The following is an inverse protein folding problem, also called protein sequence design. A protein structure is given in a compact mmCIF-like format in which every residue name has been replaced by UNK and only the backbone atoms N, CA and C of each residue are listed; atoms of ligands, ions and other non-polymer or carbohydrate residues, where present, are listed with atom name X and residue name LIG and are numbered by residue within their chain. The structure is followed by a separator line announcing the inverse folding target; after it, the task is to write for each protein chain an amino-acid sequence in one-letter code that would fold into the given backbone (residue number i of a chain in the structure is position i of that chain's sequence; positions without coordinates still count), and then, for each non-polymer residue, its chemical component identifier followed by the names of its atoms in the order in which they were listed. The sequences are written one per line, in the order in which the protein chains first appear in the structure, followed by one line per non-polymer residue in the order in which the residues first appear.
data_IF_957800042798
#
_entry.id   IF_957800042798
#
_cell.length_a   1.000
_cell.length_b   1.000
_cell.length_c   1.000
_cell.angle_alpha   90.00
_cell.angle_beta   90.00
_cell.angle_gamma   90.00
#
_symmetry.space_group_name_H-M   'P 1'
#
loop_
_entity.id
_entity.type
_entity.pdbx_description
1 polymer ?
#
# COMPACT_ATOMS: atom_id res chain seq x y z
N UNK A 1 22.06 1.69 4.03
CA UNK A 1 22.19 2.80 4.41
C UNK A 1 21.46 3.87 3.48
N UNK A 2 20.53 4.32 3.93
CA UNK A 2 19.68 5.58 3.04
C UNK A 2 20.18 6.93 3.80
N UNK A 3 21.49 7.24 1.95
CA UNK A 3 21.51 9.12 2.38
C UNK A 3 21.01 9.64 2.82
N UNK A 4 21.32 10.87 3.79
CA UNK A 4 20.84 12.05 3.78
C UNK A 4 20.83 12.79 2.53
N UNK A 5 19.50 12.74 1.70
CA UNK A 5 19.25 13.68 0.62
C UNK A 5 18.99 15.10 1.30
N UNK A 6 19.84 16.45 0.86
CA UNK A 6 19.28 17.27 1.57
C UNK A 6 17.64 17.54 0.92
N UNK A 7 16.80 18.02 1.39
CA UNK A 7 15.32 18.36 1.24
C UNK A 7 15.26 19.20 -0.13
N UNK A 8 14.80 18.85 -1.02
CA UNK A 8 14.53 19.78 -1.94
C UNK A 8 13.82 21.07 -1.79
N UNK A 9 13.87 22.16 -2.52
CA UNK A 9 13.33 23.28 -2.39
C UNK A 9 11.77 23.04 -3.03
N UNK A 10 10.87 24.01 -2.19
CA UNK A 10 9.39 23.63 -2.79
C UNK A 10 9.40 24.59 -3.57
N UNK A 11 8.84 24.29 -5.39
CA UNK A 11 8.52 24.93 -5.99
C UNK A 11 7.37 25.36 -6.02
N UNK A 12 6.31 25.08 -4.93
CA UNK A 12 4.95 25.48 -5.38
C UNK A 12 4.86 26.88 -4.52
N UNK A 13 3.71 27.15 -4.56
CA UNK A 13 2.95 28.60 -3.82
C UNK A 13 2.69 28.70 -3.02
N UNK A 14 2.90 29.72 -1.75
CA UNK A 14 1.68 29.07 -0.80
C UNK A 14 1.11 30.67 -0.71
N UNK A 15 -0.24 30.15 -0.77
CA UNK A 15 -0.84 31.90 -0.83
C UNK A 15 -1.83 31.44 0.47
N UNK A 16 -2.51 32.65 0.68
CA UNK A 16 -3.41 32.97 1.95
C UNK A 16 -4.45 31.54 2.26
N UNK A 17 -5.11 30.99 1.06
CA UNK A 17 -6.03 29.94 1.05
C UNK A 17 -5.34 28.90 0.38
N UNK A 18 -5.69 27.83 0.65
CA UNK A 18 -5.31 26.32 -0.28
C UNK A 18 -5.88 26.40 -1.93
N UNK A 19 -7.10 27.19 -2.07
CA UNK A 19 -7.68 27.30 -3.44
C UNK A 19 -6.67 28.59 -4.16
N UNK A 20 -5.90 29.24 -3.91
CA UNK A 20 -5.19 30.25 -4.19
C UNK A 20 -3.54 29.49 -4.37
N UNK A 21 -3.41 28.50 -3.59
CA UNK A 21 -2.00 27.88 -3.32
C UNK A 21 -1.81 27.02 -4.58
N UNK A 22 -0.51 26.99 -5.31
CA UNK A 22 -0.30 25.79 -6.15
C UNK A 22 0.52 24.69 -5.57
N UNK A 23 -0.11 23.30 -5.23
CA UNK A 23 0.81 22.91 -4.30
C UNK A 23 1.92 21.86 -5.32
N UNK A 24 3.20 21.46 -4.77
CA UNK A 24 4.53 21.05 -5.16
C UNK A 24 4.65 19.50 -4.86
N UNK A 25 5.14 18.62 -5.12
CA UNK A 25 5.98 17.33 -4.71
C UNK A 25 6.79 17.18 -5.42
N UNK A 26 7.53 16.78 -4.67
CA UNK A 26 9.28 16.37 -5.30
C UNK A 26 9.06 15.49 -5.99
N UNK A 27 9.99 15.10 -7.06
CA UNK A 27 9.72 13.85 -8.05
C UNK A 27 10.12 12.74 -7.46
N UNK A 28 9.37 12.09 -6.81
CA UNK A 28 10.08 10.84 -6.33
C UNK A 28 11.40 9.81 -7.27
N UNK A 29 11.95 9.36 -6.32
CA UNK A 29 13.08 8.59 -7.30
C UNK A 29 12.70 7.24 -7.86
N UNK A 30 12.50 7.01 -8.97
CA UNK A 30 12.09 5.86 -9.77
C UNK A 30 12.96 4.97 -9.84
N UNK A 31 12.52 3.40 -9.62
CA UNK A 31 13.61 2.90 -9.31
C UNK A 31 14.30 1.88 -10.85
N UNK A 32 13.55 2.68 -11.90
CA UNK A 32 14.41 2.17 -13.01
C UNK A 32 12.89 2.20 -14.09
N UNK A 33 13.12 2.20 -15.33
CA UNK A 33 11.29 2.06 -16.71
C UNK A 33 11.65 0.29 -16.62
N UNK A 34 12.36 -0.38 -16.17
CA UNK A 34 12.32 -1.86 -16.38
C UNK A 34 11.75 -2.61 -14.80
N UNK A 35 11.75 -1.01 -14.03
CA UNK A 35 11.16 -1.77 -13.02
C UNK A 35 10.38 -2.11 -12.35
N UNK A 36 9.24 -3.11 -11.90
CA UNK A 36 7.55 -3.48 -12.00
C UNK A 36 7.19 -2.38 -11.48
N UNK A 37 5.92 -1.99 -11.56
CA UNK A 37 4.78 -0.86 -10.32
C UNK A 37 4.30 -2.51 -9.79
N UNK A 38 4.56 -2.00 -8.07
CA UNK A 38 4.05 -2.70 -6.86
C UNK A 38 2.93 -1.96 -6.12
N UNK A 39 1.61 -2.93 -6.59
CA UNK A 39 0.20 -2.29 -5.86
C UNK A 39 -0.19 -2.97 -4.68
N UNK A 40 -0.07 -2.70 -3.70
CA UNK A 40 -0.22 -3.21 -2.42
C UNK A 40 -1.83 -2.94 -1.94
N UNK A 41 -2.93 -3.72 -1.56
CA UNK A 41 -4.12 -3.83 -1.04
C UNK A 41 -4.25 -4.25 -0.05
N UNK A 42 -4.42 -3.13 0.87
CA UNK A 42 -4.65 -3.63 2.86
C UNK A 42 -6.20 -3.64 2.48
N UNK A 43 -6.52 -4.46 3.41
CA UNK A 43 -8.35 -4.76 3.89
C UNK A 43 -8.22 -4.84 5.06
N UNK A 44 -8.95 -3.80 5.90
CA UNK A 44 -9.15 -3.64 7.33
C UNK A 44 -10.11 -4.66 7.98
N UNK A 45 -9.90 -5.39 9.00
CA UNK A 45 -10.85 -5.97 9.79
C UNK A 45 -11.40 -7.07 8.46
N UNK A 46 -10.45 -7.84 7.72
CA UNK A 46 -10.55 -8.98 6.71
C UNK A 46 -10.79 -10.51 7.86
N UNK A 47 -11.69 -11.03 7.78
CA UNK A 47 -11.41 -12.58 8.06
C UNK A 47 -10.90 -13.12 7.00
N UNK A 48 -10.42 -14.57 7.62
CA UNK A 48 -10.05 -15.36 6.19
C UNK A 48 -11.09 -16.26 5.50
N UNK A 49 -12.00 -16.34 5.92
CA UNK A 49 -12.97 -17.04 4.80
C UNK A 49 -14.05 -16.05 4.37
N UNK A 50 -13.59 -14.71 4.21
CA UNK A 50 -14.44 -13.62 3.82
C UNK A 50 -14.74 -13.50 2.35
N UNK A 51 -13.32 -13.73 1.37
CA UNK A 51 -13.26 -14.52 0.08
C UNK A 51 -13.74 -15.96 -0.74
N UNK A 52 -14.16 -15.64 -1.86
CA UNK A 52 -14.67 -16.74 -2.38
C UNK A 52 -13.39 -18.02 -2.49
N UNK A 53 -12.28 -17.39 -2.76
CA UNK A 53 -10.86 -18.32 -2.80
C UNK A 53 -10.70 -18.80 -1.71
N UNK A 54 -10.70 -18.88 -0.75
CA UNK A 54 -11.07 -19.60 0.95
C UNK A 54 -12.57 -19.68 1.72
N UNK A 55 -13.50 -19.93 0.38
CA UNK A 55 -14.76 -20.28 1.04
C UNK A 55 -15.59 -19.63 1.47
N UNK A 56 -15.51 -18.34 0.84
CA UNK A 56 -16.53 -17.70 1.61
C UNK A 56 -18.11 -18.02 0.63
N UNK A 57 -19.22 -17.46 1.15
CA UNK A 57 -20.57 -17.64 0.48
C UNK A 57 -20.89 -15.97 0.05
N UNK A 58 -19.95 -15.18 -0.19
CA UNK A 58 -20.13 -13.76 -0.76
C UNK A 58 -19.59 -13.69 -2.23
N UNK A 59 -19.96 -13.42 -3.06
CA UNK A 59 -19.21 -13.69 -4.64
C UNK A 59 -18.33 -12.36 -3.96
N UNK A 60 -16.97 -12.59 -4.47
CA UNK A 60 -15.16 -11.54 -4.98
C UNK A 60 -15.03 -12.04 -5.91
N UNK A 61 -15.58 -12.34 -7.25
CA UNK A 61 -14.96 -12.29 -8.78
C UNK A 61 -13.59 -11.51 -8.89
N UNK A 62 -13.99 -10.56 -8.37
CA UNK A 62 -11.78 -9.78 -8.56
C UNK A 62 -11.09 -10.23 -7.57
N UNK A 63 -11.36 -10.73 -6.54
CA UNK A 63 -10.76 -11.14 -6.05
C UNK A 63 -9.96 -12.85 -6.12
N UNK A 64 -11.11 -13.16 -6.77
CA UNK A 64 -10.78 -15.17 -6.61
C UNK A 64 -10.51 -14.78 -8.17
N UNK A 65 -10.59 -13.73 -9.25
CA UNK A 65 -9.51 -13.86 -10.51
C UNK A 65 -8.41 -13.65 -10.16
N UNK A 66 -8.14 -12.84 -9.01
CA UNK A 66 -6.59 -12.21 -8.80
C UNK A 66 -5.89 -13.28 -8.07
N UNK A 67 -6.59 -14.07 -7.54
CA UNK A 67 -6.10 -15.39 -6.54
C UNK A 67 -6.02 -16.65 -7.95
N UNK A 68 -6.25 -17.03 -8.63
CA UNK A 68 -6.31 -17.83 -10.00
C UNK A 68 -5.41 -17.28 -10.69
N UNK A 69 -5.11 -16.35 -11.01
CA UNK A 69 -3.94 -15.79 -11.90
C UNK A 69 -2.16 -16.02 -10.85
N UNK A 70 -2.55 -16.06 -9.84
CA UNK A 70 -1.17 -15.50 -8.61
C UNK A 70 -0.85 -16.52 -7.94
N UNK A 71 -0.37 -16.41 -6.62
CA UNK A 71 -0.27 -17.49 -5.28
C UNK A 71 -1.64 -17.21 -4.62
N UNK A 72 -1.88 -18.00 -3.74
CA UNK A 72 -2.88 -18.05 -2.64
C UNK A 72 -1.86 -18.44 -0.87
N UNK A 73 -2.13 -17.88 0.10
CA UNK A 73 -1.44 -18.04 0.97
C UNK A 73 -2.32 -18.35 2.26
N UNK A 74 -2.48 -19.96 2.35
CA UNK A 74 -3.57 -20.37 3.53
C UNK A 74 -2.93 -20.10 5.17
N UNK A 75 -1.61 -19.86 5.20
CA UNK A 75 -0.75 -19.57 6.54
C UNK A 75 -0.35 -18.62 6.74
N UNK A 76 -0.89 -16.97 6.48
CA UNK A 76 -0.34 -15.98 6.37
C UNK A 76 -1.24 -15.14 7.93
N UNK A 77 0.13 -14.60 9.09
CA UNK A 77 -0.39 -14.00 10.17
C UNK A 77 -0.55 -12.62 10.44
N UNK A 78 -0.98 -11.73 11.30
CA UNK A 78 -1.30 -11.20 11.60
C UNK A 78 -0.83 -10.94 13.48
N UNK A 79 -1.24 -9.58 13.69
CA UNK A 79 -0.93 -9.08 14.64
C UNK A 79 -2.34 -8.77 15.32
N UNK A 80 -2.90 -9.20 16.35
CA UNK A 80 -4.35 -9.02 16.93
C UNK A 80 -5.01 -7.86 16.72
N UNK A 81 -4.61 -7.01 16.29
CA UNK A 81 -4.85 -5.13 16.73
C UNK A 81 -4.26 -4.65 15.23
N UNK A 82 -5.26 -3.72 14.62
CA UNK A 82 -4.66 -2.90 13.18
C UNK A 82 -3.48 -2.28 13.04
N UNK A 83 -3.49 -1.71 13.98
CA UNK A 83 -1.99 -0.60 13.94
C UNK A 83 -0.85 -1.29 14.38
N UNK A 84 -0.61 -2.44 15.36
CA UNK A 84 0.95 -3.13 15.06
C UNK A 84 0.86 -3.72 14.02
N UNK A 85 -0.29 -4.44 13.13
CA UNK A 85 0.32 -5.18 11.78
C UNK A 85 0.46 -4.29 10.78
N UNK A 86 -0.28 -2.67 10.69
CA UNK A 86 0.37 -1.80 9.90
C UNK A 86 1.85 -1.24 9.93
N UNK A 87 2.77 -1.17 11.45
CA UNK A 87 3.73 -0.80 11.51
C UNK A 87 4.19 -1.59 10.91
N UNK A 88 4.09 -3.18 11.64
CA UNK A 88 4.96 -4.49 10.47
C UNK A 88 5.46 -4.21 9.70
N UNK A 89 4.08 -3.79 8.58
CA UNK A 89 4.03 -4.17 7.25
C UNK A 89 4.95 -2.78 6.67
N UNK A 90 4.77 -1.94 7.27
CA UNK A 90 6.03 -0.35 7.18
C UNK A 90 7.04 -0.45 7.19
N UNK A 91 7.21 -1.22 8.13
CA UNK A 91 8.47 -0.72 8.68
C UNK A 91 9.51 -2.18 8.82
N UNK A 92 8.90 -3.47 8.03
CA UNK A 92 9.36 -4.80 7.76
C UNK A 92 10.41 -5.43 9.42
N UNK A 93 9.47 -5.43 10.49
CA UNK A 93 9.80 -5.04 12.01
C UNK A 93 8.29 -5.53 12.83
N UNK A 94 8.74 -7.31 13.60
CA UNK A 94 8.04 -7.29 14.52
C UNK A 94 8.12 -6.57 16.09
#
# INVERSE_FOLDING_TARGET
MARFQPKEPFDGVIERTQAESTPWWPTPPHPGDDAPNVVVILIDDLGYSHFGCYGSDIDTPNIDRLAAGGLQYTNFHVTPVCSPTRAALLTGRN
#
